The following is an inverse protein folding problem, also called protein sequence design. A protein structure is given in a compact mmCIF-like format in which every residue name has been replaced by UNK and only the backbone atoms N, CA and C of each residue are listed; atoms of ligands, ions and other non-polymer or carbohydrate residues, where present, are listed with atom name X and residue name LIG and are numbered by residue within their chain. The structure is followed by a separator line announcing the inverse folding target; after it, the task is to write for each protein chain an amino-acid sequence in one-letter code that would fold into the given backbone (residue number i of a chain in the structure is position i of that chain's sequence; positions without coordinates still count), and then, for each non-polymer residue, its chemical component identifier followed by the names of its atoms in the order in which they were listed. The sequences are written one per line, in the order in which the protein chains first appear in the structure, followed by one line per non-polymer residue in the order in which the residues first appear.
data_IF_369852560140
#
_entry.id   IF_369852560140
#
_cell.length_a   1.000
_cell.length_b   1.000
_cell.length_c   1.000
_cell.angle_alpha   90.00
_cell.angle_beta   90.00
_cell.angle_gamma   90.00
#
_symmetry.space_group_name_H-M   'P 1'
#
loop_
_entity.id
_entity.type
_entity.pdbx_description
1 polymer ?
#
# COMPACT_ATOMS: atom_id res chain seq x y z
N UNK A 1 8.95 29.73 -19.74
CA UNK A 1 8.73 28.70 -18.39
C UNK A 1 9.65 29.09 -17.62
N UNK A 2 9.85 29.23 -16.32
CA UNK A 2 11.25 28.68 -15.52
C UNK A 2 11.19 27.71 -14.61
N UNK A 3 11.79 26.73 -14.92
CA UNK A 3 11.74 25.63 -14.10
C UNK A 3 12.37 25.99 -12.30
N UNK A 4 11.41 25.67 -11.18
CA UNK A 4 11.53 26.05 -10.29
C UNK A 4 12.97 25.07 -9.28
N UNK A 5 14.29 25.50 -9.65
CA UNK A 5 15.31 24.62 -9.31
C UNK A 5 15.45 24.22 -7.92
N UNK A 6 14.73 24.91 -7.11
CA UNK A 6 14.76 24.80 -5.80
C UNK A 6 13.71 23.55 -5.26
N UNK A 7 12.77 23.44 -5.43
CA UNK A 7 11.41 22.48 -5.63
C UNK A 7 12.42 21.28 -6.34
N UNK A 8 12.65 21.30 -7.35
CA UNK A 8 13.68 19.58 -8.08
C UNK A 8 14.27 19.37 -7.51
N UNK A 9 15.18 20.36 -6.43
CA UNK A 9 16.52 19.85 -5.61
C UNK A 9 15.63 19.17 -4.47
N UNK A 10 14.81 19.60 -3.60
CA UNK A 10 13.89 18.96 -2.41
C UNK A 10 13.38 17.62 -2.95
N UNK A 11 12.66 17.54 -4.38
CA UNK A 11 12.24 16.36 -4.46
C UNK A 11 13.44 15.30 -4.66
N UNK A 12 14.61 15.52 -5.10
CA UNK A 12 15.94 14.71 -5.95
C UNK A 12 16.24 13.96 -4.13
N UNK A 13 16.34 15.00 -3.18
CA UNK A 13 17.45 14.52 -1.63
C UNK A 13 15.86 13.94 -1.23
N UNK A 14 14.76 14.23 -1.55
CA UNK A 14 13.37 13.06 -0.66
C UNK A 14 13.37 11.82 -1.45
N UNK A 15 13.54 11.78 -2.66
CA UNK A 15 14.11 10.35 -3.08
C UNK A 15 15.03 9.73 -2.97
N UNK A 16 16.03 10.43 -2.59
CA UNK A 16 17.37 9.87 -2.31
C UNK A 16 17.39 9.45 -0.66
N UNK A 17 16.81 9.70 0.22
CA UNK A 17 16.36 9.65 1.53
C UNK A 17 15.76 8.58 1.49
N UNK A 18 14.08 8.02 0.95
CA UNK A 18 13.78 6.63 0.57
C UNK A 18 14.58 5.82 0.23
N UNK A 19 15.53 6.23 -1.03
CA UNK A 19 16.06 4.91 -1.17
C UNK A 19 16.92 4.47 -0.22
N UNK A 20 17.75 5.34 0.19
CA UNK A 20 18.35 5.06 1.28
C UNK A 20 17.93 4.08 2.52
N UNK A 21 16.83 4.64 2.81
CA UNK A 21 16.11 3.83 4.26
C UNK A 21 15.83 2.26 3.27
N UNK A 22 15.44 2.28 1.99
CA UNK A 22 15.08 0.97 1.50
C UNK A 22 16.15 -0.08 1.54
N UNK A 23 17.40 0.42 1.12
CA UNK A 23 18.71 -0.24 1.05
C UNK A 23 19.25 -0.59 2.17
N UNK A 24 19.00 0.28 3.48
CA UNK A 24 19.43 -0.10 4.39
C UNK A 24 18.36 -1.35 5.34
N UNK A 25 17.36 -1.27 4.93
CA UNK A 25 16.30 -2.54 5.72
C UNK A 25 16.30 -3.24 4.71
N UNK A 26 16.70 -3.45 3.31
CA UNK A 26 17.17 -4.92 2.38
C UNK A 26 18.30 -5.00 3.08
N UNK A 27 19.30 -4.34 3.46
CA UNK A 27 20.55 -4.87 3.87
C UNK A 27 20.53 -5.27 5.15
N UNK A 28 19.78 -4.99 6.22
CA UNK A 28 19.38 -5.71 7.53
C UNK A 28 18.89 -7.03 7.43
N UNK A 29 17.78 -6.84 6.28
CA UNK A 29 17.23 -8.62 6.36
C UNK A 29 17.92 -9.18 5.68
N UNK A 30 18.93 -8.91 4.69
CA UNK A 30 19.93 -9.89 4.04
C UNK A 30 21.04 -10.54 5.19
N UNK A 31 21.42 -9.56 6.03
CA UNK A 31 22.12 -9.79 7.13
C UNK A 31 21.75 -10.84 8.16
N UNK A 32 20.58 -10.72 8.51
CA UNK A 32 19.57 -11.60 9.26
C UNK A 32 19.42 -13.12 8.66
N UNK A 33 19.08 -13.04 7.19
CA UNK A 33 19.43 -14.33 6.45
C UNK A 33 20.82 -14.89 6.31
N UNK A 34 21.73 -14.21 6.57
CA UNK A 34 22.92 -14.62 6.57
C UNK A 34 23.58 -15.54 8.07
N UNK A 35 22.52 -15.29 8.80
CA UNK A 35 22.77 -15.58 10.12
C UNK A 35 22.29 -17.05 10.87
N UNK A 36 21.43 -17.60 9.90
CA UNK A 36 21.79 -19.39 10.50
C UNK A 36 20.39 -19.58 10.42
N UNK A 37 18.70 -18.57 10.39
CA UNK A 37 17.55 -18.93 10.67
C UNK A 37 16.47 -19.14 9.46
N UNK A 38 16.87 -20.28 9.16
CA UNK A 38 16.16 -20.81 7.67
C UNK A 38 14.77 -21.00 8.05
N UNK A 39 13.78 -20.04 8.26
CA UNK A 39 12.64 -19.73 8.32
C UNK A 39 12.21 -19.30 6.57
N UNK A 40 11.44 -20.53 6.05
CA UNK A 40 11.31 -20.43 4.13
C UNK A 40 10.94 -19.07 3.95
N UNK A 41 12.45 -18.75 2.91
CA UNK A 41 12.67 -17.74 2.29
C UNK A 41 10.84 -16.96 1.81
N UNK A 42 9.98 -18.00 1.32
CA UNK A 42 8.33 -17.02 1.18
C UNK A 42 7.79 -16.43 2.14
N UNK A 43 7.50 -17.18 3.03
CA UNK A 43 7.38 -16.65 4.71
C UNK A 43 7.88 -15.70 5.23
N UNK A 44 9.37 -15.21 5.30
CA UNK A 44 9.51 -14.48 5.83
C UNK A 44 9.48 -13.39 4.45
N UNK A 45 10.03 -13.47 3.42
CA UNK A 45 9.59 -12.26 2.29
C UNK A 45 8.16 -11.86 1.90
N UNK A 46 7.36 -12.39 2.37
CA UNK A 46 5.69 -12.51 2.57
C UNK A 46 4.90 -12.10 3.24
N UNK A 47 5.29 -12.66 4.92
CA UNK A 47 4.41 -12.59 6.00
C UNK A 47 5.25 -11.58 7.25
N UNK A 48 6.69 -11.44 6.06
CA UNK A 48 8.10 -10.30 7.76
C UNK A 48 7.89 -11.70 8.59
N UNK A 49 8.23 -13.08 8.63
CA UNK A 49 7.67 -14.13 9.46
C UNK A 49 7.01 -13.94 10.82
N UNK A 50 5.89 -13.48 10.65
CA UNK A 50 4.83 -13.36 11.37
C UNK A 50 5.17 -12.14 12.58
N UNK A 51 5.93 -11.67 12.45
CA UNK A 51 6.67 -10.96 13.59
C UNK A 51 6.49 -9.53 13.81
N UNK A 52 5.75 -8.94 12.64
CA UNK A 52 5.02 -7.49 12.60
C UNK A 52 4.16 -7.43 13.51
N UNK A 53 4.95 -6.26 14.47
CA UNK A 53 4.49 -5.73 15.32
C UNK A 53 2.94 -4.81 14.91
N UNK A 54 1.90 -5.32 15.73
CA UNK A 54 0.67 -4.58 15.43
C UNK A 54 0.77 -3.00 15.10
N UNK A 55 1.67 -2.23 15.63
CA UNK A 55 1.86 -0.98 15.55
C UNK A 55 2.38 -0.47 14.23
N UNK A 56 3.26 -1.74 13.50
CA UNK A 56 4.13 -1.50 12.43
C UNK A 56 2.53 -1.59 11.67
N UNK A 57 1.49 -2.66 11.33
CA UNK A 57 1.35 -3.32 10.49
C UNK A 57 -0.14 -2.05 10.51
N UNK A 58 -0.59 -1.50 11.49
CA UNK A 58 -1.54 -0.22 11.30
C UNK A 58 -0.80 0.84 10.38
N UNK A 59 0.27 1.51 10.72
CA UNK A 59 1.54 2.50 9.80
C UNK A 59 1.40 2.03 8.77
N UNK A 60 1.42 0.63 8.39
CA UNK A 60 1.78 0.18 6.76
C UNK A 60 0.28 0.14 6.10
N UNK A 61 -0.55 -0.14 6.69
CA UNK A 61 -1.92 -0.13 6.57
C UNK A 61 -2.89 1.11 6.31
N UNK A 62 -1.92 2.59 7.23
CA UNK A 62 -2.96 3.75 6.20
C UNK A 62 -1.86 4.01 5.38
N UNK A 63 -0.53 3.98 5.53
CA UNK A 63 0.51 4.41 4.20
C UNK A 63 -0.17 4.09 2.87
N UNK A 64 -0.46 2.49 3.01
CA UNK A 64 -1.39 2.25 1.51
C UNK A 64 -2.45 2.97 1.48
N UNK A 65 -3.57 3.28 1.93
CA UNK A 65 -4.43 3.99 1.45
C UNK A 65 -4.77 5.30 1.83
N UNK A 66 -3.62 5.74 2.45
CA UNK A 66 -3.12 7.29 2.42
C UNK A 66 -2.17 7.52 0.93
N UNK A 67 -2.53 7.78 0.10
CA UNK A 67 -1.92 8.06 -1.32
C UNK A 67 -2.37 9.25 -1.60
N UNK A 68 -1.68 9.71 -3.15
CA UNK A 68 -1.44 11.07 -3.79
C UNK A 68 -3.37 10.56 -4.50
N UNK A 69 -3.81 9.81 -5.26
CA UNK A 69 -4.87 9.54 -5.32
C UNK A 69 -6.33 10.01 -4.53
N UNK A 70 -5.75 9.30 -3.71
CA UNK A 70 -6.83 9.61 -2.29
C UNK A 70 -6.78 10.94 -1.98
N UNK A 71 -5.82 11.68 -1.63
CA UNK A 71 -5.64 13.16 -0.93
C UNK A 71 -6.47 14.11 -2.46
N UNK A 72 -5.33 13.63 -3.76
CA UNK A 72 -6.46 14.90 -4.42
C UNK A 72 -7.83 14.48 -5.02
N UNK A 73 -8.21 13.07 -5.07
CA UNK A 73 -9.29 12.40 -5.09
C UNK A 73 -10.45 13.05 -4.24
N UNK A 74 -10.24 13.71 -2.90
CA UNK A 74 -10.62 14.03 -1.87
C UNK A 74 -11.24 15.47 -1.85
N UNK A 75 -9.64 16.13 -2.44
CA UNK A 75 -9.56 17.05 -2.04
C UNK A 75 -10.56 18.28 -3.34
N UNK A 76 -11.22 17.52 -4.62
CA UNK A 76 -11.59 17.43 -5.56
C UNK A 76 -13.30 17.14 -5.35
N UNK A 77 -13.41 16.15 -4.55
CA UNK A 77 -14.57 16.18 -3.88
C UNK A 77 -15.52 17.22 -2.76
N UNK A 78 -14.42 17.23 -2.23
CA UNK A 78 -15.07 18.73 -1.24
C UNK A 78 -15.11 19.63 -2.13
N UNK A 79 -13.83 20.29 -3.18
CA UNK A 79 -14.19 21.73 -3.81
C UNK A 79 -15.80 21.77 -4.39
N UNK A 80 -16.06 20.36 -5.53
CA UNK A 80 -16.96 19.71 -5.93
C UNK A 80 -18.74 19.90 -5.22
N UNK A 81 -18.86 19.02 -4.38
CA UNK A 81 -19.63 18.56 -3.52
C UNK A 81 -19.81 18.84 -2.03
N UNK A 82 -19.03 19.19 -1.50
CA UNK A 82 -18.57 19.77 -0.13
C UNK A 82 -18.11 18.52 0.95
N UNK A 83 -18.14 18.71 1.86
CA UNK A 83 -17.86 17.86 2.94
C UNK A 83 -18.43 16.73 3.19
N UNK A 84 -20.18 16.73 2.71
CA UNK A 84 -20.74 15.22 2.83
C UNK A 84 -20.36 14.32 2.46
N UNK A 85 -19.67 14.59 0.78
CA UNK A 85 -19.47 13.46 0.31
C UNK A 85 -18.08 12.95 0.65
N UNK A 86 -17.18 13.35 1.81
CA UNK A 86 -15.51 12.85 2.32
C UNK A 86 -16.53 11.83 3.45
N UNK A 87 -17.53 10.98 3.25
CA UNK A 87 -17.83 9.87 3.58
C UNK A 87 -16.84 8.48 3.17
N UNK A 88 -15.83 8.60 1.95
CA UNK A 88 -14.89 7.49 1.73
C UNK A 88 -13.60 7.51 2.90
N UNK A 89 -13.03 8.31 3.81
CA UNK A 89 -12.56 8.21 4.58
C UNK A 89 -12.47 7.64 5.98
N UNK A 90 -14.04 7.98 6.31
CA UNK A 90 -14.66 7.40 7.26
C UNK A 90 -15.21 5.83 7.03
N UNK A 91 -14.88 5.68 6.28
CA UNK A 91 -15.77 3.74 5.54
C UNK A 91 -14.61 3.07 5.15
N UNK A 92 -13.46 3.60 4.71
CA UNK A 92 -11.88 3.28 5.02
C UNK A 92 -11.82 2.66 6.40
N UNK A 93 -11.96 3.26 7.73
CA UNK A 93 -11.65 3.72 8.67
C UNK A 93 -12.48 2.18 9.14
N UNK A 94 -13.40 2.44 9.27
CA UNK A 94 -14.49 1.63 9.41
C UNK A 94 -14.20 -0.02 9.43
N UNK A 95 -14.16 0.22 7.84
CA UNK A 95 -13.85 -1.36 7.01
C UNK A 95 -12.41 -1.44 7.55
N UNK A 96 -11.63 -1.28 7.99
CA UNK A 96 -10.10 -1.61 8.43
C UNK A 96 -10.25 -2.15 9.63
N UNK A 97 -11.11 -1.16 10.18
CA UNK A 97 -10.96 -1.88 12.07
C UNK A 97 -11.77 -3.05 12.08
N UNK A 98 -13.18 -3.12 11.56
CA UNK A 98 -13.69 -3.86 11.47
C UNK A 98 -13.11 -5.57 10.86
N UNK A 99 -12.70 -5.12 9.33
CA UNK A 99 -12.31 -6.12 8.27
C UNK A 99 -10.86 -6.69 9.22
N UNK A 100 -10.32 -5.87 10.17
CA UNK A 100 -9.09 -6.19 10.64
C UNK A 100 -9.75 -6.94 12.17
N UNK A 101 -10.62 -6.95 12.46
CA UNK A 101 -11.06 -7.64 14.16
C UNK A 101 -12.02 -8.82 13.67
N UNK A 102 -12.28 -9.21 12.19
CA UNK A 102 -13.41 -10.04 12.31
C UNK A 102 -12.24 -11.28 11.65
N UNK A 103 -11.58 -10.67 10.19
CA UNK A 103 -10.62 -11.60 9.44
C UNK A 103 -9.07 -12.09 10.10
N UNK A 104 -8.78 -10.89 11.04
CA UNK A 104 -7.05 -10.94 11.02
C UNK A 104 -6.81 -12.39 11.74
N UNK A 105 -7.68 -12.22 13.21
CA UNK A 105 -7.30 -14.07 13.65
C UNK A 105 -7.64 -14.74 12.95
N UNK A 106 -8.55 -15.45 12.02
CA UNK A 106 -9.24 -16.52 11.32
C UNK A 106 -7.83 -16.35 10.05
N UNK A 107 -7.59 -15.97 9.62
CA UNK A 107 -6.56 -15.13 8.64
C UNK A 107 -5.21 -16.39 9.63
N UNK A 108 -4.71 -15.51 10.71
CA UNK A 108 -3.90 -15.91 11.40
C UNK A 108 -3.59 -17.39 11.91
N UNK A 109 -4.75 -18.46 12.17
CA UNK A 109 -5.36 -19.33 12.68
C UNK A 109 -5.17 -20.52 11.64
N UNK A 110 -5.52 -20.12 10.84
CA UNK A 110 -5.63 -20.52 9.17
C UNK A 110 -3.96 -20.76 8.86
N UNK A 111 -3.64 -19.66 8.82
CA UNK A 111 -1.64 -19.72 8.24
C UNK A 111 -1.52 -19.80 6.86
N UNK A 112 -2.93 -19.52 6.53
CA UNK A 112 -3.12 -18.69 4.96
C UNK A 112 -1.67 -17.91 4.38
N UNK A 113 -1.44 -18.16 3.24
CA UNK A 113 -0.10 -16.79 2.75
C UNK A 113 -0.63 -15.42 2.03
N UNK A 114 -1.48 -16.06 1.26
CA UNK A 114 -2.51 -15.06 0.29
C UNK A 114 -4.00 -14.74 1.22
N UNK A 115 -4.41 -14.02 0.41
CA UNK A 115 -5.80 -13.29 0.56
C UNK A 115 -6.33 -14.17 -0.44
N UNK A 116 -6.33 -14.76 -1.17
CA UNK A 116 -7.05 -15.68 -2.30
C UNK A 116 -7.24 -17.18 -1.37
N UNK A 117 -5.94 -17.66 -0.69
CA UNK A 117 -6.27 -18.95 -0.13
C UNK A 117 -7.38 -19.63 0.10
N UNK A 118 -7.75 -18.55 0.72
CA UNK A 118 -9.34 -18.96 1.59
C UNK A 118 -10.26 -19.07 0.60
N UNK A 119 -10.61 -18.61 -0.48
CA UNK A 119 -11.19 -18.53 -1.41
C UNK A 119 -10.98 -19.79 -2.68
N UNK A 120 -9.43 -20.45 -2.82
CA UNK A 120 -9.34 -21.17 -3.42
C UNK A 120 -9.22 -22.62 -2.57
N UNK A 121 -9.61 -22.53 -1.41
CA UNK A 121 -9.54 -24.00 -0.47
C UNK A 121 -11.09 -24.23 -0.36
N UNK A 122 -12.04 -23.22 -0.73
CA UNK A 122 -13.64 -23.15 -0.88
C UNK A 122 -14.84 -23.14 -2.06
N UNK A 123 -14.37 -22.18 -2.86
CA UNK A 123 -14.86 -22.28 -4.20
C UNK A 123 -14.07 -22.56 -5.10
N UNK A 124 -12.91 -23.68 -5.13
CA UNK A 124 -12.10 -23.70 -6.38
C UNK A 124 -11.15 -23.04 -7.32
N UNK A 125 -10.37 -23.31 -8.02
CA UNK A 125 -9.60 -22.71 -8.97
C UNK A 125 -10.39 -21.54 -9.70
N UNK A 126 -11.41 -21.65 -10.67
CA UNK A 126 -12.41 -20.95 -11.20
C UNK A 126 -13.06 -19.23 -10.16
N UNK A 127 -13.14 -19.67 -9.62
CA UNK A 127 -13.64 -18.37 -8.71
C UNK A 127 -12.89 -17.77 -8.25
N UNK A 128 -11.76 -18.60 -7.59
CA UNK A 128 -10.43 -17.49 -7.57
C UNK A 128 -10.05 -16.86 -8.52
N UNK A 129 -9.69 -17.41 -9.81
CA UNK A 129 -9.32 -16.70 -10.93
C UNK A 129 -9.94 -15.17 -11.64
N UNK A 130 -11.32 -15.94 -11.00
CA UNK A 130 -12.55 -14.21 -11.51
C UNK A 130 -12.00 -13.37 -10.43
N UNK A 131 -12.28 -13.60 -9.00
CA UNK A 131 -11.61 -12.53 -8.13
C UNK A 131 -10.09 -11.80 -8.23
N UNK A 132 -8.99 -12.91 -8.90
CA UNK A 132 -8.14 -12.12 -9.39
C UNK A 132 -8.04 -11.32 -10.29
N UNK A 133 -8.39 -11.63 -11.59
CA UNK A 133 -8.60 -10.78 -12.16
C UNK A 133 -9.44 -9.61 -12.13
N UNK A 134 -10.68 -9.57 -11.46
CA UNK A 134 -11.13 -8.26 -11.06
C UNK A 134 -10.01 -7.56 -10.20
N UNK A 135 -9.31 -7.84 -8.77
CA UNK A 135 -8.44 -7.16 -8.11
C UNK A 135 -6.97 -6.83 -9.17
N UNK A 136 -6.73 -7.70 -9.63
CA UNK A 136 -5.58 -7.13 -10.89
C UNK A 136 -6.07 -5.62 -11.50
N UNK A 137 -7.45 -5.69 -12.17
CA UNK A 137 -7.80 -4.49 -12.56
C UNK A 137 -8.22 -3.26 -11.88
N UNK A 138 -9.06 -3.60 -10.72
CA UNK A 138 -8.10 -2.70 -9.73
C UNK A 138 -6.81 -1.85 -9.54
N UNK A 139 -6.12 -2.82 -8.94
CA UNK A 139 -4.90 -2.37 -8.95
C UNK A 139 -3.84 -1.78 -9.98
N UNK A 140 -4.94 -1.84 -10.94
CA UNK A 140 -3.82 -1.23 -12.43
C UNK A 140 -4.57 -0.38 -11.96
N UNK A 141 -5.74 -0.17 -12.06
CA UNK A 141 -6.77 1.67 -11.85
C UNK A 141 -6.26 2.10 -10.90
N UNK A 142 -5.83 1.97 -9.84
CA UNK A 142 -4.83 2.56 -8.36
C UNK A 142 -3.93 2.81 -8.91
N UNK A 143 -3.03 2.10 -9.51
CA UNK A 143 -1.57 2.38 -9.71
C UNK A 143 -1.94 3.72 -10.55
N UNK A 144 -2.64 3.74 -11.76
CA UNK A 144 -2.38 4.78 -12.52
C UNK A 144 -3.02 6.06 -12.42
N UNK A 145 -3.99 5.88 -10.88
CA UNK A 145 -4.31 7.10 -10.51
C UNK A 145 -3.39 7.93 -9.72
N UNK A 146 -2.36 7.11 -9.17
CA UNK A 146 -1.35 7.31 -8.32
C UNK A 146 -0.46 7.89 -9.07
N UNK A 147 -0.21 7.85 -10.47
CA UNK A 147 0.62 8.03 -11.72
C UNK A 147 0.04 9.40 -12.00
N UNK A 148 -1.37 9.44 -12.41
CA UNK A 148 -1.68 10.47 -12.64
C UNK A 148 -1.87 12.09 -11.75
N UNK A 149 -2.01 11.43 -10.48
CA UNK A 149 -1.74 12.50 -9.03
C UNK A 149 -0.12 12.51 -9.10
N UNK A 150 0.72 11.94 -9.42
CA UNK A 150 2.20 12.25 -10.02
C UNK A 150 2.46 12.94 -10.78
N UNK A 151 2.09 13.04 -11.53
CA UNK A 151 2.12 14.04 -13.32
C UNK A 151 1.59 15.25 -13.04
N UNK A 152 0.33 15.22 -12.39
CA UNK A 152 0.07 16.73 -11.46
C UNK A 152 0.61 17.21 -10.56
N UNK A 153 1.55 16.43 -9.58
CA UNK A 153 2.28 17.49 -8.79
C UNK A 153 3.43 17.90 -9.75
N UNK A 154 4.22 17.15 -10.69
CA UNK A 154 5.24 17.16 -11.46
C UNK A 154 4.94 18.63 -12.75
N UNK A 155 3.81 18.45 -12.76
CA UNK A 155 3.65 19.69 -14.15
C UNK A 155 3.35 20.87 -12.45
N UNK A 156 2.74 21.07 -11.72
CA UNK A 156 2.71 21.91 -10.48
C UNK A 156 3.60 22.58 -9.54
N UNK A 157 5.07 21.50 -9.75
CA UNK A 157 6.34 21.88 -9.66
C UNK A 157 7.41 22.48 -10.34
N UNK A 158 7.36 21.97 -11.52
CA UNK A 158 8.16 22.60 -12.63
C UNK A 158 7.46 23.62 -13.72
N UNK A 159 6.17 24.15 -13.11
CA UNK A 159 5.39 25.45 -14.08
C UNK A 159 4.89 25.71 -12.85
N UNK A 160 5.56 26.82 -12.07
CA UNK A 160 4.84 27.51 -11.18
C UNK A 160 6.00 29.12 -11.15
#
# INVERSE_FOLDING_TARGET
MAVNVAAVVVLVLFYLAILAVGLLAAYKVKSKTFKGEQIGELETSLVAGRDLKTSVGIFTMIATTVGGGFINGTAEEVARAGLVWTLAPLGIFIGLNLGGAVYAKKMRSARYLTMLDPFQVHHGNLVTFLIYSASLVGDLLWTASILNALGLFMCCVLFS
#
